data_IF_357624069375
#
_entry.id   IF_357624069375
#
_cell.length_a   1.000
_cell.length_b   1.000
_cell.length_c   1.000
_cell.angle_alpha   90.00
_cell.angle_beta   90.00
_cell.angle_gamma   90.00
#
_symmetry.space_group_name_H-M   'P 1'
#
loop_
_entity.id
_entity.type
_entity.pdbx_description
1 polymer ?
#
# COMPACT_ATOMS: atom_id res chain seq x y z
N UNK A 1 32.20 -58.48 -34.86
CA UNK A 1 32.85 -58.36 -33.63
C UNK A 1 31.53 -56.59 -33.74
N UNK A 2 30.41 -56.91 -32.87
CA UNK A 2 30.23 -55.47 -32.30
C UNK A 2 28.67 -55.93 -31.78
N UNK A 3 28.75 -56.90 -30.29
CA UNK A 3 27.40 -56.52 -29.76
C UNK A 3 26.86 -55.11 -29.01
N UNK A 4 25.29 -55.23 -29.22
CA UNK A 4 24.39 -53.98 -28.50
C UNK A 4 24.38 -54.65 -27.39
N UNK A 5 24.25 -53.53 -25.71
CA UNK A 5 24.26 -54.05 -24.08
C UNK A 5 22.41 -53.73 -24.81
N UNK A 6 22.10 -54.96 -23.92
CA UNK A 6 20.47 -54.75 -23.86
C UNK A 6 20.67 -54.02 -22.08
N UNK A 7 19.97 -53.15 -21.94
CA UNK A 7 19.70 -52.58 -20.64
C UNK A 7 18.59 -52.33 -20.04
N UNK A 8 18.49 -53.55 -19.19
CA UNK A 8 17.06 -53.81 -18.15
C UNK A 8 16.68 -52.68 -17.08
N UNK A 9 15.74 -52.40 -17.40
CA UNK A 9 14.63 -51.39 -16.77
C UNK A 9 14.54 -51.99 -15.24
N UNK A 10 14.89 -52.39 -13.88
CA UNK A 10 14.56 -53.20 -12.70
C UNK A 10 13.00 -51.90 -12.62
N UNK A 11 12.23 -52.53 -11.67
CA UNK A 11 11.04 -51.92 -11.28
C UNK A 11 11.23 -51.02 -9.86
N UNK A 12 11.53 -50.20 -9.82
CA UNK A 12 11.58 -49.77 -8.22
C UNK A 12 10.42 -49.73 -7.39
N UNK A 13 10.59 -50.66 -6.62
CA UNK A 13 9.22 -51.11 -5.18
C UNK A 13 9.28 -50.21 -4.82
N UNK A 14 8.04 -49.48 -4.93
CA UNK A 14 7.25 -48.31 -4.29
C UNK A 14 7.19 -48.69 -2.34
N UNK A 15 8.04 -48.38 -1.21
CA UNK A 15 7.30 -49.25 -0.18
C UNK A 15 5.92 -47.99 0.43
N UNK A 16 5.48 -48.50 0.04
CA UNK A 16 3.58 -48.22 1.02
C UNK A 16 4.42 -47.82 2.27
N UNK A 17 4.06 -46.14 2.70
CA UNK A 17 4.10 -45.86 4.30
C UNK A 17 2.91 -46.51 4.51
N UNK A 18 2.86 -46.93 5.61
CA UNK A 18 1.78 -47.22 6.38
C UNK A 18 1.71 -45.81 7.44
N UNK A 19 0.07 -45.81 6.55
CA UNK A 19 -0.88 -44.41 6.94
C UNK A 19 -0.82 -44.86 8.09
N UNK A 20 -0.23 -44.39 9.50
CA UNK A 20 -0.45 -44.56 10.52
C UNK A 20 -2.00 -43.23 11.41
N UNK A 21 -2.86 -44.55 11.73
CA UNK A 21 -4.28 -43.62 12.10
C UNK A 21 -3.91 -42.73 12.91
N UNK A 22 -4.02 -41.38 12.34
CA UNK A 22 -3.81 -40.05 13.38
C UNK A 22 -4.98 -40.12 14.18
N UNK A 23 -4.26 -39.94 15.20
CA UNK A 23 -4.70 -40.28 17.03
C UNK A 23 -5.62 -38.43 17.11
N UNK A 24 -6.29 -38.45 18.11
CA UNK A 24 -7.02 -37.08 18.82
C UNK A 24 -6.22 -36.63 19.68
N UNK A 25 -6.27 -35.33 19.74
CA UNK A 25 -5.14 -34.44 20.96
C UNK A 25 -5.50 -35.15 22.18
N UNK A 26 -4.78 -35.76 22.75
CA UNK A 26 -4.93 -35.54 24.26
C UNK A 26 -5.32 -34.90 25.14
N UNK A 27 -5.99 -34.31 26.63
CA UNK A 27 -6.06 -33.78 27.41
C UNK A 27 -5.00 -32.42 27.41
N UNK A 28 -5.37 -30.80 27.97
CA UNK A 28 -4.40 -30.33 27.75
C UNK A 28 -3.53 -29.58 26.40
N UNK A 29 -3.65 -30.74 25.27
CA UNK A 29 -3.33 -30.28 24.27
C UNK A 29 -3.90 -29.15 23.63
N UNK A 30 -3.57 -28.26 23.08
CA UNK A 30 -4.45 -27.03 22.19
C UNK A 30 -3.39 -26.70 20.81
N UNK A 31 -4.24 -26.26 20.44
CA UNK A 31 -3.87 -25.58 18.57
C UNK A 31 -3.13 -23.92 18.98
N UNK A 32 -2.61 -23.60 18.08
CA UNK A 32 -1.96 -22.33 18.24
C UNK A 32 -3.30 -21.12 18.45
N UNK A 33 -4.28 -21.48 17.97
CA UNK A 33 -5.16 -20.56 17.71
C UNK A 33 -6.02 -20.88 19.45
N UNK A 34 -6.58 -22.25 19.96
CA UNK A 34 -6.86 -22.82 21.22
C UNK A 34 -6.38 -22.37 22.31
N UNK A 35 -4.81 -21.97 21.99
CA UNK A 35 -4.02 -20.88 23.72
C UNK A 35 -4.25 -19.48 23.17
N UNK A 36 -4.61 -18.98 21.82
CA UNK A 36 -4.58 -17.56 21.45
C UNK A 36 -5.90 -17.05 22.09
N UNK A 37 -6.67 -17.99 22.08
CA UNK A 37 -8.36 -17.68 22.86
C UNK A 37 -8.51 -17.60 24.14
N UNK A 38 -7.15 -18.60 24.80
CA UNK A 38 -7.61 -19.18 26.03
C UNK A 38 -6.80 -17.70 26.67
N UNK A 39 -5.87 -17.14 26.16
CA UNK A 39 -4.82 -16.61 26.89
C UNK A 39 -5.39 -14.81 26.32
N UNK A 40 -6.06 -14.85 25.34
CA UNK A 40 -6.52 -13.52 25.18
C UNK A 40 -5.66 -12.98 23.85
N UNK A 41 -4.59 -13.88 23.49
CA UNK A 41 -3.71 -12.97 22.32
C UNK A 41 -4.03 -13.50 21.24
N UNK A 42 -3.43 -13.01 20.01
CA UNK A 42 -3.35 -12.97 18.56
C UNK A 42 -2.21 -14.38 18.72
N UNK A 43 -3.01 -15.32 18.15
CA UNK A 43 -2.67 -16.38 17.07
C UNK A 43 -0.99 -16.45 17.02
N UNK A 44 -0.52 -15.20 16.41
CA UNK A 44 0.96 -15.03 15.45
C UNK A 44 1.88 -15.37 17.01
N UNK A 45 1.36 -14.49 17.99
CA UNK A 45 2.43 -14.14 19.26
C UNK A 45 2.30 -15.28 19.83
N UNK A 46 1.74 -16.35 19.96
CA UNK A 46 1.15 -17.82 20.07
C UNK A 46 2.59 -18.46 19.79
N UNK A 47 2.41 -18.39 18.26
CA UNK A 47 3.00 -19.16 17.49
C UNK A 47 4.87 -18.81 17.08
N UNK A 48 4.82 -17.36 17.40
CA UNK A 48 5.80 -17.06 17.55
C UNK A 48 6.68 -17.13 18.41
N UNK A 49 6.41 -17.52 19.61
CA UNK A 49 6.89 -17.76 21.05
C UNK A 49 7.16 -19.08 21.37
N UNK A 50 6.30 -19.75 19.84
CA UNK A 50 6.14 -21.65 20.46
C UNK A 50 7.32 -21.63 19.50
N UNK A 51 7.40 -21.27 18.92
CA UNK A 51 8.55 -21.13 17.64
C UNK A 51 9.63 -21.27 18.15
N UNK A 52 10.23 -20.71 19.29
CA UNK A 52 11.42 -20.29 19.70
C UNK A 52 12.06 -22.00 20.68
N UNK A 53 10.77 -22.53 20.77
CA UNK A 53 10.96 -23.74 21.70
C UNK A 53 11.01 -24.91 20.39
N UNK A 54 10.83 -24.94 19.46
CA UNK A 54 10.85 -25.72 18.57
C UNK A 54 12.12 -26.45 18.01
N UNK A 55 13.30 -26.20 18.51
CA UNK A 55 14.45 -26.87 18.13
C UNK A 55 15.17 -27.36 19.54
N UNK A 56 14.33 -26.75 20.17
CA UNK A 56 14.74 -27.56 21.37
C UNK A 56 14.05 -28.55 21.89
N UNK A 57 12.80 -28.36 21.64
CA UNK A 57 11.86 -29.23 22.41
C UNK A 57 11.07 -30.19 21.27
N UNK A 58 11.03 -30.01 20.04
CA UNK A 58 10.47 -31.10 18.98
C UNK A 58 8.86 -31.80 19.61
N UNK A 59 9.17 -32.59 20.56
CA UNK A 59 8.49 -33.33 20.66
C UNK A 59 7.14 -32.58 21.54
N UNK A 60 7.12 -30.99 21.84
CA UNK A 60 6.11 -30.10 22.59
C UNK A 60 4.88 -29.57 21.30
N UNK A 61 5.35 -30.74 19.71
CA UNK A 61 4.52 -30.14 18.51
C UNK A 61 4.74 -31.45 18.01
N UNK A 62 2.73 -31.32 17.87
CA UNK A 62 2.41 -32.88 17.55
C UNK A 62 1.44 -32.51 16.57
N UNK A 63 0.86 -33.25 15.47
CA UNK A 63 -0.23 -33.08 14.93
C UNK A 63 -1.06 -33.96 14.93
N UNK A 64 -2.91 -33.78 15.24
CA UNK A 64 -3.58 -34.27 15.60
C UNK A 64 -4.78 -34.20 14.77
N UNK A 65 -5.44 -34.88 14.75
CA UNK A 65 -6.96 -34.61 14.03
C UNK A 65 -8.07 -33.98 14.99
N UNK A 66 -8.29 -32.72 14.48
CA UNK A 66 -9.16 -31.94 14.80
C UNK A 66 -10.90 -32.19 14.72
N UNK A 67 -11.90 -31.84 15.06
CA UNK A 67 -13.23 -32.26 15.02
C UNK A 67 -13.65 -32.19 13.70
N UNK A 68 -12.51 -31.59 12.20
CA UNK A 68 -13.51 -31.87 11.03
C UNK A 68 -12.39 -32.55 10.51
N UNK A 69 -11.93 -33.56 10.81
CA UNK A 69 -10.57 -34.51 10.39
C UNK A 69 -9.73 -34.13 9.65
N UNK A 70 -9.76 -32.38 9.83
CA UNK A 70 -8.39 -32.02 9.60
C UNK A 70 -6.91 -31.72 10.53
N UNK A 71 -6.08 -31.74 9.81
CA UNK A 71 -4.60 -32.18 10.57
C UNK A 71 -4.02 -30.67 11.02
N UNK A 72 -3.97 -30.86 12.00
CA UNK A 72 -3.54 -29.31 12.90
C UNK A 72 -2.71 -29.68 13.40
N UNK A 73 -1.33 -28.65 13.95
CA UNK A 73 -0.28 -28.92 14.94
C UNK A 73 -1.79 -27.99 16.56
N UNK A 74 -0.65 -29.13 17.78
CA UNK A 74 -1.02 -28.49 18.63
C UNK A 74 0.05 -28.86 19.62
N UNK A 75 -0.08 -27.91 20.56
CA UNK A 75 1.01 -27.17 21.22
C UNK A 75 1.08 -28.56 22.60
N UNK A 76 2.44 -28.69 23.40
CA UNK A 76 2.42 -29.38 24.70
C UNK A 76 1.89 -28.73 25.82
N UNK A 77 0.88 -29.05 26.59
CA UNK A 77 0.66 -27.92 28.02
C UNK A 77 1.87 -27.59 28.90
N UNK A 78 3.46 -28.08 28.55
CA UNK A 78 4.28 -27.43 29.72
C UNK A 78 4.82 -26.46 28.55
N UNK A 79 4.71 -26.63 27.06
CA UNK A 79 5.05 -25.45 26.54
C UNK A 79 4.16 -24.19 26.52
N UNK A 80 2.98 -24.47 26.57
CA UNK A 80 1.99 -23.60 26.91
C UNK A 80 1.64 -22.69 28.26
N UNK A 81 2.30 -23.47 29.10
CA UNK A 81 2.36 -22.89 30.49
C UNK A 81 3.44 -22.01 30.15
N UNK A 82 4.62 -22.60 29.89
CA UNK A 82 5.79 -21.63 29.69
C UNK A 82 5.55 -20.13 29.18
N UNK A 83 4.54 -20.36 27.61
CA UNK A 83 3.69 -19.68 26.98
C UNK A 83 3.27 -18.38 28.00
N UNK A 84 2.54 -19.07 28.62
CA UNK A 84 1.44 -18.16 29.40
C UNK A 84 2.86 -17.39 30.93
N UNK A 85 3.68 -17.65 31.23
CA UNK A 85 4.83 -17.31 32.01
C UNK A 85 5.22 -16.00 31.39
N UNK A 86 5.91 -16.35 30.02
CA UNK A 86 6.44 -15.84 29.18
C UNK A 86 5.69 -13.94 29.04
N UNK A 87 4.56 -14.23 28.39
CA UNK A 87 3.29 -13.76 28.35
C UNK A 87 2.69 -12.41 29.56
N UNK A 88 3.26 -13.22 30.76
CA UNK A 88 3.00 -12.49 31.96
C UNK A 88 4.20 -11.22 32.39
N UNK A 89 5.49 -11.98 32.37
CA UNK A 89 6.47 -11.53 32.57
C UNK A 89 6.81 -10.24 31.54
N UNK A 90 6.47 -10.61 30.04
CA UNK A 90 7.11 -9.33 28.97
C UNK A 90 5.70 -8.38 29.20
N UNK A 91 4.84 -8.09 29.18
CA UNK A 91 3.99 -7.10 29.27
C UNK A 91 3.27 -6.39 30.73
N UNK A 92 3.78 -6.13 31.58
CA UNK A 92 3.32 -5.24 32.40
C UNK A 92 2.02 -4.60 32.48
N UNK A 93 0.95 -5.04 33.82
CA UNK A 93 -0.10 -4.37 33.99
C UNK A 93 -0.07 -2.57 33.66
N UNK A 94 -0.73 -2.00 33.47
CA UNK A 94 -0.48 -0.45 33.49
C UNK A 94 -0.61 0.17 34.95
N UNK A 95 0.69 1.23 34.84
CA UNK A 95 0.61 2.22 36.17
C UNK A 95 -0.31 2.65 36.29
N UNK A 96 -0.79 3.26 37.97
CA UNK A 96 -2.27 4.07 38.08
C UNK A 96 -2.03 5.42 37.41
N UNK A 97 -3.42 5.62 36.22
CA UNK A 97 -3.47 6.71 35.55
C UNK A 97 -3.21 6.54 34.26
N UNK A 98 -2.80 5.71 33.68
CA UNK A 98 -2.56 5.15 31.98
C UNK A 98 -3.79 4.51 31.29
N UNK A 99 -4.31 5.02 30.76
CA UNK A 99 -5.39 4.58 29.87
C UNK A 99 -5.52 4.07 28.61
N UNK A 100 -6.34 2.93 28.08
CA UNK A 100 -6.65 2.61 26.67
C UNK A 100 -7.74 3.87 25.96
N UNK A 101 -7.66 4.25 24.69
CA UNK A 101 -8.43 4.56 24.02
C UNK A 101 -9.59 4.24 24.37
N UNK A 102 -10.14 3.47 24.56
CA UNK A 102 -11.37 3.16 24.72
C UNK A 102 -11.53 3.60 26.19
N UNK A 103 -10.68 3.03 27.67
CA UNK A 103 -10.58 3.67 28.76
C UNK A 103 -11.06 4.92 28.90
N UNK A 104 -10.41 5.99 27.92
CA UNK A 104 -10.55 7.28 27.82
C UNK A 104 -11.54 7.78 27.37
N UNK A 105 -12.33 7.33 26.30
CA UNK A 105 -13.50 7.45 26.00
C UNK A 105 -14.99 7.33 26.64
N UNK A 106 -14.62 5.99 27.82
CA UNK A 106 -15.24 6.02 28.98
C UNK A 106 -15.55 7.12 29.78
N UNK A 107 -14.27 7.86 30.52
CA UNK A 107 -13.81 8.50 30.94
C UNK A 107 -14.62 9.94 30.60
N UNK A 108 -14.10 10.43 29.75
CA UNK A 108 -14.22 11.54 28.73
C UNK A 108 -15.39 11.60 28.08
N UNK A 109 -16.71 10.77 28.15
CA UNK A 109 -17.62 10.97 27.41
C UNK A 109 -17.23 11.11 25.51
N UNK A 110 -16.26 11.00 25.22
CA UNK A 110 -15.84 11.42 23.77
C UNK A 110 -15.65 10.28 22.94
N UNK A 111 -15.75 10.42 21.67
CA UNK A 111 -15.32 9.44 20.47
C UNK A 111 -14.43 9.01 20.39
N UNK A 112 -14.18 7.47 20.47
CA UNK A 112 -12.85 6.75 20.20
C UNK A 112 -11.58 7.57 19.14
N UNK A 113 -12.55 7.90 18.09
CA UNK A 113 -11.95 8.31 16.77
C UNK A 113 -11.17 10.05 17.43
N UNK A 114 -11.67 10.88 17.72
CA UNK A 114 -11.03 11.98 18.21
C UNK A 114 -10.13 12.09 19.55
N UNK A 115 -10.31 11.07 19.98
CA UNK A 115 -9.19 10.88 21.43
C UNK A 115 -7.84 10.56 20.55
N UNK A 116 -8.15 9.16 19.52
CA UNK A 116 -6.82 8.97 18.76
C UNK A 116 -6.32 9.65 17.56
N UNK A 117 -7.41 10.63 17.45
CA UNK A 117 -6.65 11.57 16.34
C UNK A 117 -5.84 12.71 17.13
N UNK A 118 -6.26 12.95 18.70
CA UNK A 118 -5.48 14.09 19.55
C UNK A 118 -4.67 13.23 20.11
N UNK A 119 -4.35 12.05 20.56
CA UNK A 119 -3.24 11.02 21.00
C UNK A 119 -2.10 11.19 19.66
N UNK A 120 -2.42 10.54 18.73
CA UNK A 120 -1.77 10.69 17.45
C UNK A 120 -0.88 12.45 17.13
N UNK A 121 -1.22 12.84 17.02
CA UNK A 121 -0.61 14.10 16.97
C UNK A 121 0.47 14.21 17.97
N UNK A 122 0.55 13.71 18.65
CA UNK A 122 1.97 13.54 20.06
C UNK A 122 2.79 12.51 19.60
N UNK A 123 2.61 10.99 18.87
CA UNK A 123 3.43 10.11 18.69
C UNK A 123 4.90 9.90 18.20
N UNK A 124 4.73 10.94 17.21
CA UNK A 124 6.05 11.10 16.78
C UNK A 124 7.16 11.83 17.79
N UNK A 125 6.44 13.06 18.75
CA UNK A 125 7.20 14.09 19.54
C UNK A 125 7.36 13.24 21.18
N UNK A 126 6.90 12.07 21.26
CA UNK A 126 6.39 11.36 22.04
C UNK A 126 6.55 9.82 22.20
N UNK A 127 6.95 9.42 21.77
CA UNK A 127 7.03 8.17 21.60
C UNK A 127 6.61 7.12 22.71
N UNK A 128 7.31 7.90 23.86
CA UNK A 128 7.40 7.37 25.36
C UNK A 128 5.34 7.32 25.84
N UNK A 129 5.04 8.12 25.45
CA UNK A 129 3.83 8.44 25.85
C UNK A 129 2.50 7.15 25.27
N UNK A 130 3.52 6.42 24.82
CA UNK A 130 2.37 5.56 23.96
C UNK A 130 2.90 4.24 24.48
N UNK A 131 2.29 3.03 25.66
CA UNK A 131 2.90 1.81 25.95
C UNK A 131 2.11 0.88 25.88
N UNK A 132 2.48 -0.12 25.52
CA UNK A 132 1.95 -1.49 25.63
C UNK A 132 1.68 -1.95 26.86
N UNK A 133 0.34 -1.99 27.25
CA UNK A 133 0.17 -2.97 28.95
C UNK A 133 -0.87 -3.83 28.36
N UNK A 134 -1.06 -5.01 29.49
CA UNK A 134 -2.14 -5.76 29.47
C UNK A 134 -3.43 -4.90 30.36
N UNK A 135 -4.73 -5.33 29.29
CA UNK A 135 -6.02 -4.45 29.65
C UNK A 135 -6.52 -5.60 30.96
N UNK A 136 -7.62 -5.23 31.20
CA UNK A 136 -8.43 -5.44 31.85
C UNK A 136 -8.83 -7.39 31.74
N UNK A 137 -8.56 -7.38 30.47
CA UNK A 137 -9.10 -8.54 29.93
C UNK A 137 -7.88 -9.49 29.35
N UNK A 138 -6.55 -9.53 29.90
CA UNK A 138 -4.76 -9.64 29.39
C UNK A 138 -4.43 -9.43 28.02
N UNK A 139 -5.31 -8.37 26.91
CA UNK A 139 -4.81 -8.35 26.19
C UNK A 139 -3.74 -6.82 26.00
N UNK A 140 -2.41 -7.46 25.66
CA UNK A 140 -1.44 -6.37 25.17
C UNK A 140 -2.28 -4.74 24.14
N UNK A 141 -2.71 -3.98 24.87
CA UNK A 141 -3.12 -3.16 24.52
C UNK A 141 -2.04 -1.85 24.44
N UNK A 142 -2.32 -0.99 23.57
CA UNK A 142 -2.02 0.13 23.94
C UNK A 142 -2.03 1.54 24.84
N UNK A 143 -1.59 1.67 25.35
CA UNK A 143 -2.30 2.81 27.01
C UNK A 143 -1.85 4.12 26.44
N UNK A 144 -2.34 5.14 26.75
CA UNK A 144 -1.87 6.53 27.14
C UNK A 144 -1.27 7.17 28.31
N UNK A 145 -0.35 7.59 28.24
CA UNK A 145 0.81 8.17 29.45
C UNK A 145 -0.25 9.56 30.11
N UNK A 146 -0.10 9.36 31.58
CA UNK A 146 -1.32 10.54 32.70
C UNK A 146 -0.87 11.91 31.37
N UNK A 147 0.44 12.42 31.11
CA UNK A 147 0.57 13.62 30.90
C UNK A 147 -0.04 13.71 29.30
N UNK A 148 -0.46 12.97 28.67
CA UNK A 148 -1.07 12.99 27.05
C UNK A 148 -2.60 12.98 27.52
N UNK A 149 -2.77 12.03 28.55
CA UNK A 149 -4.38 12.39 28.82
C UNK A 149 -4.75 13.80 29.27
N UNK A 150 -4.15 14.39 30.34
CA UNK A 150 -4.76 15.49 30.88
C UNK A 150 -4.66 16.71 29.34
N UNK A 151 -3.32 16.62 28.42
CA UNK A 151 -3.22 17.17 27.52
C UNK A 151 -4.77 16.89 26.49
N UNK A 152 -5.12 15.50 26.27
CA UNK A 152 -6.70 15.31 25.90
C UNK A 152 -7.70 15.83 26.55
N UNK A 153 -7.77 15.97 27.87
CA UNK A 153 -8.81 16.42 28.83
C UNK A 153 -9.04 18.18 27.99
N UNK A 154 -7.63 18.54 28.77
CA UNK A 154 -7.79 20.25 28.10
C UNK A 154 -8.61 20.48 27.10
N UNK A 155 -7.77 19.55 25.83
CA UNK A 155 -8.03 19.87 24.04
C UNK A 155 -10.07 19.76 24.36
N UNK A 156 -10.29 18.74 25.00
CA UNK A 156 -11.50 18.05 24.58
C UNK A 156 -12.72 19.31 25.53
N UNK A 157 -12.17 19.44 26.51
CA UNK A 157 -12.99 21.24 27.47
C UNK A 157 -13.24 22.48 26.33
N UNK A 158 -12.03 22.42 26.02
CA UNK A 158 -11.54 23.91 25.32
C UNK A 158 -12.56 23.31 24.00
N UNK A 159 -13.06 22.28 23.58
CA UNK A 159 -13.54 21.83 21.74
C UNK A 159 -15.51 22.60 22.01
N UNK A 160 -15.46 23.21 23.03
CA UNK A 160 -16.83 23.69 23.07
C UNK A 160 -16.97 25.30 22.87
N UNK A 161 -15.49 25.93 23.15
CA UNK A 161 -15.03 27.39 23.11
C UNK A 161 -14.86 27.93 21.54
N UNK A 162 -15.47 28.75 21.21
CA UNK A 162 -15.17 29.75 20.14
C UNK A 162 -13.18 29.75 20.37
N UNK A 163 -12.56 29.60 19.44
CA UNK A 163 -11.07 30.32 19.76
C UNK A 163 -11.19 32.13 20.48
N UNK A 164 -10.20 32.53 21.04
CA UNK A 164 -10.06 33.67 21.17
C UNK A 164 -9.64 34.39 19.97
N UNK A 165 -9.96 36.10 19.86
CA UNK A 165 -9.64 36.52 18.66
C UNK A 165 -8.50 37.14 18.16
N UNK A 166 -7.32 36.27 18.80
CA UNK A 166 -5.66 36.49 18.30
C UNK A 166 -5.75 35.05 18.09
N UNK A 167 -6.13 33.75 18.48
CA UNK A 167 -5.84 32.86 18.00
C UNK A 167 -5.96 32.27 16.61
N UNK A 168 -5.37 31.71 15.58
CA UNK A 168 -5.06 31.61 14.10
C UNK A 168 -5.29 30.34 14.11
N UNK A 169 -6.05 29.70 13.48
CA UNK A 169 -5.86 28.34 12.56
C UNK A 169 -4.59 28.36 11.79
N UNK A 170 -4.21 27.21 11.50
CA UNK A 170 -2.89 27.39 10.40
C UNK A 170 -3.41 27.59 9.18
N UNK A 171 -4.46 27.28 8.57
CA UNK A 171 -5.19 28.40 7.25
C UNK A 171 -5.35 30.08 7.30
N UNK A 172 -5.70 30.48 8.61
CA UNK A 172 -6.07 31.68 8.66
C UNK A 172 -4.88 32.59 8.69
N UNK A 173 -4.17 32.04 9.83
CA UNK A 173 -2.33 32.88 9.22
C UNK A 173 -1.87 32.19 8.26
N UNK A 174 -1.89 31.60 7.42
CA UNK A 174 -1.25 31.48 5.99
C UNK A 174 -2.06 32.51 5.40
N UNK A 175 -2.96 32.96 5.27
CA UNK A 175 -4.03 33.93 4.43
C UNK A 175 -3.35 35.03 4.73
N UNK A 176 -3.15 35.39 6.15
CA UNK A 176 -2.98 36.40 6.59
C UNK A 176 -1.35 37.34 6.68
N UNK A 177 -0.70 35.96 6.72
CA UNK A 177 0.71 36.57 6.10
C UNK A 177 0.98 36.01 4.60
N UNK A 178 0.11 35.77 3.37
CA UNK A 178 0.09 35.31 2.08
C UNK A 178 1.31 34.07 2.04
N UNK A 179 1.44 33.26 2.93
CA UNK A 179 1.96 32.55 2.87
C UNK A 179 1.55 30.45 2.51
N UNK A 180 2.17 29.74 2.39
CA UNK A 180 1.78 27.95 2.02
C UNK A 180 1.25 27.50 3.91
N UNK A 181 0.06 26.78 3.97
CA UNK A 181 0.08 26.29 5.06
C UNK A 181 1.09 25.27 5.40
N UNK A 182 1.59 24.74 4.50
CA UNK A 182 2.91 23.70 4.94
C UNK A 182 3.92 24.83 5.32
N UNK A 183 4.06 25.70 4.71
CA UNK A 183 5.37 26.72 5.28
C UNK A 183 5.18 27.13 6.94
N UNK A 184 3.80 27.29 7.00
CA UNK A 184 3.41 27.63 8.46
C UNK A 184 3.87 26.11 9.25
N UNK A 185 3.33 25.23 8.75
CA UNK A 185 3.45 23.90 9.63
C UNK A 185 4.94 23.57 10.07
N UNK A 186 5.70 23.83 8.58
CA UNK A 186 7.40 23.78 8.71
C UNK A 186 7.87 24.41 9.92
N UNK A 187 7.65 25.61 10.25
CA UNK A 187 7.60 27.11 11.55
C UNK A 187 7.80 26.24 12.65
N UNK A 188 6.09 25.90 12.58
CA UNK A 188 5.60 25.87 13.91
C UNK A 188 5.90 24.18 14.01
N UNK A 189 6.26 23.43 13.26
CA UNK A 189 6.54 22.18 14.37
C UNK A 189 8.03 22.25 15.62
N UNK A 190 8.97 22.75 15.23
CA UNK A 190 9.97 22.66 15.97
C UNK A 190 9.61 22.95 17.42
N UNK A 191 8.69 23.76 17.91
CA UNK A 191 7.64 24.07 19.01
C UNK A 191 6.88 23.66 19.45
N UNK A 192 6.47 22.28 18.83
CA UNK A 192 5.60 21.71 19.36
C UNK A 192 5.78 20.54 20.79
N UNK A 193 7.11 20.36 20.90
CA UNK A 193 7.93 19.82 22.10
C UNK A 193 7.87 20.37 23.13
N UNK A 194 8.39 21.93 23.10
CA UNK A 194 8.56 22.74 23.83
C UNK A 194 7.79 23.47 24.42
N UNK A 195 6.55 24.03 23.68
CA UNK A 195 5.31 24.90 23.76
C UNK A 195 4.26 24.29 23.47
N UNK A 196 3.65 22.69 23.80
CA UNK A 196 2.55 22.01 23.76
C UNK A 196 0.84 23.25 24.09
N UNK A 197 1.56 24.05 24.49
CA UNK A 197 0.33 24.89 25.40
C UNK A 197 -0.23 26.02 23.95
N UNK A 198 1.03 26.21 23.29
CA UNK A 198 0.51 27.04 21.88
C UNK A 198 -0.12 26.37 20.70
N UNK A 199 -0.35 24.89 21.21
CA UNK A 199 -1.41 24.05 19.97
C UNK A 199 -2.67 23.82 20.89
N UNK A 200 -3.73 24.87 20.21
CA UNK A 200 -5.08 24.09 21.38
C UNK A 200 -6.08 23.97 19.99
N UNK A 201 -6.97 22.95 20.23
CA UNK A 201 -8.26 22.62 19.39
C UNK A 201 -9.27 23.83 20.10
N UNK A 202 -9.54 24.54 19.10
CA UNK A 202 -11.22 24.68 19.48
C UNK A 202 -12.04 24.95 18.35
N UNK A 203 -13.69 25.20 18.51
CA UNK A 203 -14.75 24.95 17.46
C UNK A 203 -14.39 26.72 15.96
N UNK A 204 -14.41 26.36 15.10
CA UNK A 204 -14.42 26.67 14.26
C UNK A 204 -15.70 27.33 14.03
N UNK A 205 -16.22 28.87 14.45
CA UNK A 205 -17.42 29.46 14.48
C UNK A 205 -18.50 29.32 13.56
N UNK A 206 -17.68 28.71 11.87
CA UNK A 206 -18.74 28.36 10.64
C UNK A 206 -18.89 26.96 9.98
N UNK A 207 -17.67 25.79 10.58
CA UNK A 207 -18.56 24.33 10.89
C UNK A 207 -18.28 23.72 11.61
N UNK A 208 -18.32 24.38 12.98
CA UNK A 208 -18.50 23.67 14.17
C UNK A 208 -17.64 22.27 14.13
N UNK A 209 -16.96 22.31 13.58
CA UNK A 209 -15.43 21.82 13.21
C UNK A 209 -14.26 22.12 14.50
N UNK A 210 -13.76 20.93 15.30
CA UNK A 210 -12.85 21.99 16.20
C UNK A 210 -11.05 21.86 15.11
N UNK A 211 -11.02 22.56 15.19
CA UNK A 211 -9.15 22.76 14.26
C UNK A 211 -8.18 23.45 15.23
N UNK A 212 -7.30 22.90 15.34
CA UNK A 212 -5.97 23.48 15.66
C UNK A 212 -5.59 24.67 15.61
N UNK A 213 -6.07 25.74 16.33
CA UNK A 213 -4.92 27.55 16.48
C UNK A 213 -3.67 27.63 17.41
N UNK A 214 -2.97 27.83 16.52
CA UNK A 214 -1.84 28.88 17.47
C UNK A 214 -1.88 29.90 18.33
N UNK A 215 -1.47 29.47 19.29
CA UNK A 215 -1.24 31.15 20.61
C UNK A 215 -0.58 32.13 19.66
N UNK A 216 -0.61 33.28 20.27
CA UNK A 216 -0.16 34.50 19.78
C UNK A 216 1.07 34.83 19.79
N UNK A 217 1.78 34.16 20.52
CA UNK A 217 3.23 33.75 20.67
C UNK A 217 4.07 33.54 19.57
N UNK A 218 3.32 32.21 19.03
CA UNK A 218 4.03 31.20 18.28
C UNK A 218 3.71 32.21 16.45
N UNK A 219 2.66 32.56 16.71
CA UNK A 219 2.13 33.33 15.70
C UNK A 219 3.25 34.43 15.63
N UNK A 220 3.56 35.05 16.48
CA UNK A 220 4.67 36.54 16.23
C UNK A 220 5.95 36.29 16.16
N UNK A 221 6.18 35.33 16.50
CA UNK A 221 7.64 34.29 16.42
C UNK A 221 7.78 33.39 14.79
N UNK A 222 6.97 33.00 14.56
CA UNK A 222 6.94 32.47 12.93
C UNK A 222 6.37 33.81 11.76
N UNK A 223 5.68 34.83 12.15
CA UNK A 223 5.88 36.44 11.69
C UNK A 223 6.87 37.06 11.57
N UNK A 224 7.84 37.07 12.51
CA UNK A 224 9.31 37.91 12.79
C UNK A 224 10.26 36.66 12.09
N UNK A 225 9.87 34.99 11.70
CA UNK A 225 11.05 34.57 11.40
C UNK A 225 10.78 34.82 9.77
N UNK A 226 9.44 35.41 8.98
CA UNK A 226 9.26 35.60 7.65
C UNK A 226 9.74 36.49 7.04
N UNK A 227 9.97 38.05 8.15
CA UNK A 227 10.10 39.38 8.29
C UNK A 227 11.93 39.45 8.05
N UNK A 228 12.60 38.55 8.33
CA UNK A 228 13.77 38.45 8.58
C UNK A 228 14.25 37.35 7.80
N UNK A 229 13.73 37.14 6.68
CA UNK A 229 14.37 35.91 5.62
C UNK A 229 14.89 36.91 4.41
N UNK A 230 16.01 36.58 4.02
CA UNK A 230 16.49 36.88 2.75
C UNK A 230 15.54 36.02 1.90
N UNK A 231 16.15 37.04 0.37
CA UNK A 231 15.97 36.15 -0.53
C UNK A 231 16.51 35.22 -0.76
N UNK A 232 16.90 34.37 -2.02
CA UNK A 232 17.53 33.48 -1.95
C UNK A 232 19.03 33.92 -2.52
N UNK A 233 20.06 33.15 -2.29
CA UNK A 233 21.30 33.67 -2.58
C UNK A 233 21.42 32.98 -4.00
N UNK A 234 22.91 33.68 -4.77
CA UNK A 234 22.54 33.14 -6.35
C UNK A 234 22.97 31.18 -6.35
N UNK A 235 22.29 31.18 -7.21
CA UNK A 235 22.27 29.27 -7.32
C UNK A 235 21.07 28.53 -6.38
N UNK A 236 21.09 29.17 -5.67
CA UNK A 236 19.99 28.15 -4.70
C UNK A 236 18.42 28.55 -5.57
N UNK A 237 18.00 27.00 -5.87
CA UNK A 237 16.56 26.77 -6.07
C UNK A 237 15.27 26.26 -5.99
N UNK A 238 14.27 26.58 -6.13
CA UNK A 238 13.23 25.46 -5.69
C UNK A 238 13.27 24.09 -6.13
N UNK A 239 12.19 23.61 -5.56
CA UNK A 239 11.80 21.95 -6.76
C UNK A 239 11.47 22.41 -8.02
N UNK A 240 10.35 23.54 -7.91
CA UNK A 240 9.80 24.15 -9.49
C UNK A 240 11.03 24.15 -10.54
N UNK A 241 11.96 24.81 -9.87
CA UNK A 241 13.13 25.76 -10.78
C UNK A 241 13.88 24.60 -11.75
N UNK A 242 14.41 23.77 -10.39
CA UNK A 242 14.92 22.20 -10.64
C UNK A 242 14.70 21.46 -11.64
N UNK A 243 13.40 21.13 -11.22
CA UNK A 243 12.36 20.24 -12.22
C UNK A 243 12.17 21.10 -13.57
N UNK A 244 11.66 22.52 -13.70
CA UNK A 244 11.80 22.93 -14.99
C UNK A 244 13.12 22.89 -15.54
N UNK A 245 14.25 23.18 -15.06
CA UNK A 245 15.24 23.21 -16.02
C UNK A 245 16.13 21.86 -16.20
N UNK A 246 15.65 20.39 -15.80
CA UNK A 246 15.66 19.63 -16.05
C UNK A 246 14.87 18.61 -16.76
N UNK A 247 13.66 19.36 -17.20
CA UNK A 247 12.41 18.91 -18.01
C UNK A 247 11.90 17.80 -17.37
N UNK A 248 12.08 17.45 -15.93
CA UNK A 248 11.40 16.29 -15.38
C UNK A 248 9.99 17.00 -14.21
N UNK A 249 9.83 15.57 -13.47
CA UNK A 249 8.51 15.88 -12.45
C UNK A 249 9.06 16.92 -11.13
N UNK A 250 8.31 17.34 -10.52
CA UNK A 250 8.97 18.00 -8.90
C UNK A 250 8.73 16.70 -8.37
N UNK A 251 8.46 15.98 -8.13
CA UNK A 251 8.00 14.56 -7.45
C UNK A 251 9.27 13.96 -7.51
N UNK A 252 10.19 13.77 -9.08
CA UNK A 252 10.85 13.11 -8.83
C UNK A 252 12.53 13.68 -7.99
N UNK A 253 12.15 15.04 -8.28
CA UNK A 253 13.18 16.21 -8.03
C UNK A 253 12.60 15.84 -6.28
N UNK A 254 12.31 16.26 -5.73
CA UNK A 254 12.01 16.27 -4.55
C UNK A 254 12.05 14.58 -3.44
N UNK A 255 11.66 13.80 -4.61
CA UNK A 255 11.54 12.26 -3.62
C UNK A 255 13.69 11.78 -3.69
N UNK A 256 14.40 12.47 -5.33
CA UNK A 256 16.00 12.51 -4.85
C UNK A 256 16.10 13.57 -3.55
N UNK A 257 15.97 14.41 -3.98
CA UNK A 257 16.46 15.65 -2.50
C UNK A 257 15.95 15.04 -0.69
N UNK A 258 15.14 14.35 -0.47
CA UNK A 258 14.38 13.79 -0.12
C UNK A 258 15.50 12.64 1.02
N UNK A 259 16.57 12.07 0.02
CA UNK A 259 17.60 11.06 0.15
C UNK A 259 18.33 11.71 1.16
N UNK A 260 18.74 13.17 1.01
CA UNK A 260 20.15 13.70 1.45
C UNK A 260 19.53 14.75 3.02
N UNK A 261 18.23 14.76 2.88
CA UNK A 261 17.32 15.53 3.91
C UNK A 261 18.19 15.47 4.95
N UNK A 262 18.30 14.00 5.73
CA UNK A 262 18.61 13.77 7.10
C UNK A 262 20.08 13.98 6.98
N UNK A 263 20.98 13.83 5.95
CA UNK A 263 22.37 13.47 6.35
C UNK A 263 22.94 15.14 6.36
N UNK A 264 22.10 16.45 5.43
CA UNK A 264 22.85 17.48 4.96
C UNK A 264 21.38 18.42 5.39
N UNK A 265 21.22 18.50 6.19
CA UNK A 265 20.24 19.24 6.65
C UNK A 265 20.16 21.12 6.14
N UNK A 266 21.43 21.25 5.87
CA UNK A 266 22.15 22.21 5.66
C UNK A 266 21.66 22.93 4.22
N UNK A 267 21.23 22.24 3.44
CA UNK A 267 20.76 21.95 1.90
C UNK A 267 19.97 22.57 1.55
N UNK A 268 19.00 22.51 2.93
CA UNK A 268 17.08 22.61 2.48
C UNK A 268 17.32 24.12 3.27
N UNK A 269 16.92 24.98 2.91
CA UNK A 269 16.31 26.46 3.20
C UNK A 269 15.44 27.36 2.72
N UNK A 270 14.58 27.86 3.54
CA UNK A 270 13.30 28.83 2.99
C UNK A 270 13.97 30.28 2.82
N UNK A 271 13.92 30.52 1.90
CA UNK A 271 14.01 31.93 1.15
C UNK A 271 12.97 32.21 0.34
N UNK A 272 12.83 33.49 0.30
CA UNK A 272 12.04 34.53 -0.34
C UNK A 272 12.22 34.16 -1.69
N UNK A 273 11.06 33.73 -2.31
CA UNK A 273 10.95 33.81 -3.99
C UNK A 273 10.74 35.33 -4.02
N UNK A 274 11.34 35.53 -5.87
CA UNK A 274 10.87 36.74 -6.48
C UNK A 274 9.27 37.17 -6.10
N UNK A 275 8.78 36.59 -5.90
CA UNK A 275 7.42 37.06 -5.20
C UNK A 275 7.03 37.38 -3.81
N UNK A 276 8.59 37.29 -3.46
CA UNK A 276 8.54 37.48 -1.56
C UNK A 276 7.67 36.18 -0.72
N UNK A 277 7.22 35.50 -1.80
CA UNK A 277 6.79 34.03 -1.43
C UNK A 277 7.71 33.32 -0.59
N UNK A 278 7.95 33.06 0.84
CA UNK A 278 8.66 31.52 1.23
C UNK A 278 8.28 30.58 0.45
N UNK A 279 9.72 30.08 0.05
CA UNK A 279 9.36 28.80 -0.38
C UNK A 279 10.97 27.66 -0.20
N UNK A 280 11.01 26.11 0.07
CA UNK A 280 12.41 25.54 0.33
C UNK A 280 12.91 25.94 -1.50
N UNK A 281 13.88 26.24 -0.45
CA UNK A 281 15.18 26.05 -1.77
C UNK A 281 16.45 24.64 -1.57
N UNK A 282 16.87 24.57 -2.61
CA UNK A 282 17.81 23.51 -2.70
C UNK A 282 19.45 24.55 -2.60
N UNK A 283 20.02 23.84 -1.47
CA UNK A 283 21.62 24.72 -1.80
C UNK A 283 22.28 23.91 -3.47
N UNK A 284 23.18 24.70 -4.24
CA UNK A 284 23.50 24.38 -5.28
C UNK A 284 24.30 23.13 -5.87
N UNK A 285 25.19 22.64 -4.55
CA UNK A 285 25.16 21.02 -4.04
C UNK A 285 24.72 20.27 -4.61
N UNK A 286 23.33 20.34 -4.04
CA UNK A 286 22.60 19.24 -3.80
C UNK A 286 21.44 19.48 -5.56
N UNK A 287 21.55 20.34 -6.25
CA UNK A 287 20.86 20.44 -7.64
C UNK A 287 22.11 19.84 -8.71
N UNK A 288 23.32 20.28 -8.07
CA UNK A 288 24.42 19.65 -9.10
C UNK A 288 24.84 17.89 -8.53
N UNK A 289 24.12 17.51 -7.53
CA UNK A 289 23.80 15.84 -7.34
C UNK A 289 22.36 15.59 -8.41
N UNK A 290 21.52 16.31 -8.20
CA UNK A 290 20.38 15.88 -8.56
C UNK A 290 20.33 15.84 -10.14
N UNK A 291 21.50 16.99 -10.73
CA UNK A 291 21.67 16.93 -12.08
C UNK A 291 22.11 15.73 -12.35
N UNK A 292 23.65 15.23 -12.12
CA UNK A 292 24.32 14.13 -12.09
C UNK A 292 23.50 13.09 -12.09
N UNK A 293 22.31 12.68 -10.73
CA UNK A 293 21.79 11.36 -10.88
C UNK A 293 20.83 11.43 -11.92
N UNK A 294 20.40 12.32 -12.52
CA UNK A 294 19.45 12.37 -13.83
C UNK A 294 19.83 12.26 -15.09
N UNK A 295 21.14 12.95 -15.39
CA UNK A 295 21.96 12.11 -16.07
C UNK A 295 22.60 11.06 -16.50
N UNK A 296 22.31 10.49 -15.41
CA UNK A 296 22.86 9.02 -15.48
C UNK A 296 21.60 8.02 -15.25
N UNK A 297 20.70 8.59 -15.40
CA UNK A 297 19.65 7.89 -15.49
C UNK A 297 19.44 7.66 -16.72
N UNK A 298 19.96 7.27 -18.14
CA UNK A 298 19.74 6.82 -19.17
C UNK A 298 19.60 8.66 -20.14
N UNK A 299 19.49 7.61 -21.13
CA UNK A 299 19.20 7.96 -22.36
C UNK A 299 17.84 8.36 -22.90
N UNK A 300 16.91 9.21 -23.41
CA UNK A 300 15.70 9.31 -24.00
C UNK A 300 15.39 7.74 -25.36
N UNK A 301 14.38 7.37 -25.91
CA UNK A 301 14.32 6.01 -26.53
C UNK A 301 14.62 7.16 -27.79
N UNK A 302 15.42 6.20 -29.11
CA UNK A 302 15.88 6.64 -30.18
C UNK A 302 14.32 6.49 -30.74
N UNK A 303 14.37 7.10 -32.00
CA UNK A 303 12.83 6.97 -32.68
C UNK A 303 12.93 5.72 -33.74
N UNK A 304 11.51 4.86 -33.12
CA UNK A 304 11.17 3.69 -33.27
C UNK A 304 11.03 2.73 -32.02
N UNK A 305 11.35 3.15 -30.94
CA UNK A 305 11.67 2.41 -29.84
C UNK A 305 10.20 3.20 -28.80
N UNK A 306 9.47 1.90 -28.75
CA UNK A 306 8.32 2.24 -28.12
C UNK A 306 8.30 1.98 -26.64
N UNK A 307 7.23 1.88 -25.55
CA UNK A 307 6.79 1.08 -24.32
C UNK A 307 6.08 0.21 -24.97
N UNK A 308 5.69 -0.59 -24.43
CA UNK A 308 4.86 -1.97 -23.90
C UNK A 308 3.47 -1.50 -24.09
N UNK A 309 3.24 -0.23 -23.45
CA UNK A 309 1.96 0.62 -23.47
C UNK A 309 1.45 1.53 -24.84
N UNK A 310 2.75 2.02 -25.43
CA UNK A 310 2.91 2.68 -26.57
C UNK A 310 2.50 1.47 -27.90
N UNK A 311 2.93 0.67 -28.47
CA UNK A 311 3.15 -0.65 -28.66
C UNK A 311 1.54 -1.14 -28.46
N UNK A 312 0.93 -1.10 -27.47
CA UNK A 312 -0.44 -1.63 -27.06
C UNK A 312 -1.71 -0.72 -27.90
N UNK A 313 -1.28 0.78 -27.56
CA UNK A 313 -2.08 1.53 -28.03
C UNK A 313 -2.03 1.80 -29.62
N UNK A 314 -0.60 2.02 -30.17
CA UNK A 314 -0.44 1.91 -31.39
C UNK A 314 -0.96 0.65 -32.35
N UNK A 315 -1.42 -0.28 -31.63
CA UNK A 315 -1.84 -1.03 -32.81
C UNK A 315 -3.11 -1.50 -32.25
N UNK A 316 -4.10 -0.96 -30.64
CA UNK A 316 -5.54 -1.38 -30.61
C UNK A 316 -5.46 -2.94 -29.87
N UNK A 317 -4.32 -2.88 -29.28
CA UNK A 317 -4.57 -4.24 -28.91
C UNK A 317 -4.25 -4.23 -27.53
N UNK A 318 -4.56 -5.31 -26.20
CA UNK A 318 -4.18 -5.02 -25.28
C UNK A 318 -2.90 -5.11 -24.15
N UNK A 319 -2.25 -4.44 -23.69
CA UNK A 319 -1.24 -4.37 -22.75
C UNK A 319 -0.46 -5.53 -22.64
N UNK A 320 -1.16 -6.83 -21.97
CA UNK A 320 -0.73 -8.59 -22.02
C UNK A 320 -0.52 -8.76 -23.59
N UNK A 321 -0.97 -8.60 -24.50
CA UNK A 321 -1.08 -9.56 -25.72
C UNK A 321 0.50 -9.11 -26.01
N UNK A 322 0.45 -7.71 -25.72
CA UNK A 322 2.18 -6.86 -26.31
C UNK A 322 3.02 -7.70 -25.33
N UNK A 323 2.55 -8.02 -24.02
CA UNK A 323 3.77 -8.08 -22.64
C UNK A 323 3.93 -9.81 -23.35
N UNK A 324 2.91 -10.60 -23.84
CA UNK A 324 2.65 -11.96 -23.80
C UNK A 324 3.87 -12.32 -25.24
N UNK A 325 3.46 -11.58 -25.91
CA UNK A 325 4.60 -12.06 -27.36
C UNK A 325 5.96 -11.49 -26.92
N UNK A 326 6.04 -10.21 -26.62
CA UNK A 326 7.94 -9.49 -26.19
C UNK A 326 8.21 -10.58 -25.16
N UNK A 327 7.59 -11.25 -24.68
CA UNK A 327 8.50 -12.05 -23.60
C UNK A 327 8.98 -13.59 -24.36
N UNK A 328 8.21 -13.89 -25.37
CA UNK A 328 8.67 -15.00 -25.73
C UNK A 328 9.85 -14.83 -26.67
N UNK A 329 10.00 -13.88 -27.10
CA UNK A 329 11.31 -13.40 -27.89
C UNK A 329 12.59 -12.64 -27.10
N UNK A 330 12.50 -12.44 -25.79
CA UNK A 330 13.29 -12.04 -24.68
C UNK A 330 14.59 -12.68 -24.73
N UNK A 331 14.35 -13.99 -24.44
CA UNK A 331 15.14 -15.15 -24.43
C UNK A 331 16.41 -14.82 -26.29
N UNK A 332 15.70 -14.87 -26.67
CA UNK A 332 16.13 -15.03 -28.24
C UNK A 332 17.19 -14.05 -28.79
N UNK A 333 16.34 -12.42 -28.40
CA UNK A 333 16.33 -10.94 -28.92
C UNK A 333 16.56 -10.46 -27.65
N UNK A 334 17.76 -10.40 -26.63
CA UNK A 334 17.49 -9.42 -25.93
C UNK A 334 18.20 -8.27 -26.22
N UNK A 335 18.78 -7.84 -27.33
CA UNK A 335 18.83 -6.25 -27.95
C UNK A 335 17.53 -5.75 -28.79
N UNK A 336 16.35 -6.16 -28.64
CA UNK A 336 15.00 -5.79 -28.67
C UNK A 336 14.55 -5.11 -27.18
N UNK A 337 15.41 -5.48 -26.55
CA UNK A 337 14.55 -4.93 -25.00
C UNK A 337 15.89 -3.96 -24.69
N UNK A 338 15.41 -2.21 -24.29
CA UNK A 338 16.33 -1.72 -23.46
C UNK A 338 15.68 -0.60 -22.76
N UNK A 339 16.14 -0.59 -21.81
CA UNK A 339 15.76 1.00 -20.77
C UNK A 339 16.26 1.76 -21.36
N UNK A 340 14.63 2.71 -21.55
CA UNK A 340 15.42 4.30 -21.98
C UNK A 340 14.34 4.91 -20.93
N UNK A 341 14.62 6.70 -21.06
CA UNK A 341 13.67 7.52 -20.57
C UNK A 341 12.37 7.53 -21.31
N UNK A 342 11.03 7.62 -20.60
CA UNK A 342 9.87 7.87 -21.43
C UNK A 342 9.69 9.15 -21.32
N UNK A 343 8.90 9.69 -22.21
CA UNK A 343 8.14 11.33 -22.67
C UNK A 343 8.63 12.04 -20.81
N UNK A 344 8.01 11.23 -19.70
CA UNK A 344 8.29 11.94 -18.24
C UNK A 344 9.09 11.54 -17.47
N UNK A 345 10.35 11.22 -18.25
CA UNK A 345 11.62 10.71 -17.75
C UNK A 345 11.63 10.11 -16.70
N UNK A 346 10.59 8.77 -17.12
CA UNK A 346 11.01 7.29 -16.05
C UNK A 346 11.69 6.34 -17.10
N UNK A 347 12.28 5.58 -16.10
CA UNK A 347 13.35 4.73 -16.68
C UNK A 347 12.07 3.16 -17.28
N UNK A 348 11.77 2.97 -18.54
CA UNK A 348 10.79 2.09 -19.16
C UNK A 348 11.74 1.20 -20.28
N UNK A 349 11.24 0.04 -20.29
CA UNK A 349 11.93 -0.96 -21.13
C UNK A 349 11.06 -0.55 -22.26
N UNK A 350 11.97 0.05 -23.52
CA UNK A 350 11.07 0.00 -24.94
C UNK A 350 11.94 -1.50 -25.86
N UNK A 351 10.56 -1.65 -26.63
CA UNK A 351 10.92 -2.06 -27.73
C UNK A 351 11.56 -1.85 -28.95
N UNK A 352 11.94 -2.48 -29.77
CA UNK A 352 12.94 -2.35 -30.57
C UNK A 352 12.19 -1.95 -32.00
N UNK A 353 11.80 -1.64 -33.10
CA UNK A 353 11.26 -1.49 -34.47
C UNK A 353 10.77 -3.06 -34.82
N UNK A 354 11.99 -4.02 -34.76
CA UNK A 354 11.65 -5.49 -34.78
C UNK A 354 10.72 -6.14 -34.59
N UNK A 355 10.75 -6.06 -33.18
CA UNK A 355 9.61 -6.35 -31.76
C UNK A 355 8.23 -5.80 -32.32
N UNK A 356 8.42 -4.75 -32.63
CA UNK A 356 7.15 -3.63 -32.78
C UNK A 356 6.31 -4.38 -34.47
N UNK A 357 7.13 -4.44 -35.28
CA UNK A 357 6.97 -5.25 -36.38
C UNK A 357 6.08 -6.57 -36.42
N UNK A 358 7.15 -7.65 -35.76
CA UNK A 358 6.41 -8.86 -35.68
C UNK A 358 5.18 -8.98 -35.00
N UNK A 359 5.24 -7.91 -33.32
CA UNK A 359 3.53 -7.76 -32.56
C UNK A 359 2.53 -7.34 -33.44
N UNK A 360 3.05 -6.26 -34.84
CA UNK A 360 1.77 -6.03 -35.97
C UNK A 360 1.52 -7.10 -36.66
N UNK A 361 2.52 -7.94 -36.92
CA UNK A 361 1.80 -9.01 -38.06
C UNK A 361 1.00 -9.98 -37.31
N UNK A 362 1.47 -10.17 -35.96
CA UNK A 362 1.04 -10.76 -35.23
C UNK A 362 -0.35 -10.45 -34.61
N UNK A 363 -0.84 -9.55 -34.42
CA UNK A 363 -1.78 -8.53 -33.73
C UNK A 363 -3.19 -9.10 -35.58
N UNK A 364 -2.74 -8.55 -36.40
CA UNK A 364 -3.34 -8.41 -37.57
C UNK A 364 -4.04 -10.06 -37.58
N UNK A 365 -3.19 -11.03 -38.06
CA UNK A 365 -3.59 -12.56 -37.37
C UNK A 365 -4.39 -12.67 -36.21
N UNK A 366 -5.10 -12.14 -35.78
CA UNK A 366 -6.11 -12.72 -34.75
C UNK A 366 -7.26 -12.82 -34.86
N UNK A 367 -7.48 -11.99 -36.31
CA UNK A 367 -8.77 -12.65 -36.79
C UNK A 367 -10.03 -11.43 -36.60
N UNK A 368 -11.23 -11.13 -36.88
CA UNK A 368 -12.30 -10.32 -36.85
C UNK A 368 -12.73 -9.91 -35.46
N UNK A 369 -13.34 -8.86 -35.54
CA UNK A 369 -14.81 -8.21 -34.77
C UNK A 369 -15.85 -8.93 -35.37
N UNK A 370 -16.44 -9.15 -34.30
CA UNK A 370 -17.83 -9.88 -33.81
C UNK A 370 -18.85 -9.68 -35.28
N UNK A 371 -19.31 -10.23 -35.79
CA UNK A 371 -20.40 -9.39 -36.49
C UNK A 371 -21.93 -9.02 -35.96
N UNK A 372 -22.40 -8.21 -36.59
CA UNK A 372 -23.68 -7.88 -35.42
C UNK A 372 -24.83 -9.01 -34.93
N UNK A 373 -24.83 -8.61 -33.95
CA UNK A 373 -25.44 -9.93 -33.32
C UNK A 373 -24.79 -11.02 -32.49
N UNK A 374 -23.60 -10.60 -32.80
CA UNK A 374 -22.81 -11.85 -31.98
C UNK A 374 -22.49 -11.19 -30.46
N UNK A 375 -22.82 -12.12 -28.96
CA UNK A 375 -22.59 -11.67 -28.42
C UNK A 375 -22.06 -12.88 -27.64
N UNK A 376 -20.82 -12.07 -26.72
CA UNK A 376 -20.28 -13.31 -25.77
C UNK A 376 -21.05 -13.62 -24.68
N UNK A 377 -20.70 -14.99 -23.15
CA UNK A 377 -21.70 -14.62 -22.29
C UNK A 377 -21.31 -14.13 -21.30
N UNK A 378 -21.02 -12.70 -21.30
CA UNK A 378 -20.63 -11.96 -20.55
C UNK A 378 -21.54 -10.46 -20.97
N UNK A 379 -21.67 -10.39 -22.47
CA UNK A 379 -22.16 -9.58 -22.64
C UNK A 379 -23.82 -9.67 -22.67
N UNK A 380 -24.39 -11.46 -22.85
CA UNK A 380 -25.59 -11.59 -22.83
C UNK A 380 -26.01 -11.00 -21.27
N UNK A 381 -25.27 -12.12 -20.60
CA UNK A 381 -25.58 -11.99 -18.84
C UNK A 381 -25.65 -10.65 -18.15
N UNK A 382 -25.36 -10.20 -19.24
CA UNK A 382 -25.44 -8.22 -18.16
C UNK A 382 -26.78 -7.92 -19.22
N UNK A 383 -27.03 -8.14 -20.23
CA UNK A 383 -28.25 -7.97 -20.86
C UNK A 383 -29.43 -8.47 -20.28
N UNK A 384 -29.30 -9.69 -20.11
CA UNK A 384 -30.36 -10.89 -18.99
C UNK A 384 -30.52 -10.99 -17.49
N UNK A 385 -29.75 -9.45 -16.61
CA UNK A 385 -29.57 -9.54 -15.84
C UNK A 385 -29.24 -10.88 -14.85
N UNK A 386 -28.65 -11.73 -15.52
CA UNK A 386 -28.38 -13.03 -14.33
C UNK A 386 -26.36 -13.52 -14.75
N UNK A 387 -25.95 -14.50 -14.30
CA UNK A 387 -25.17 -15.01 -14.01
C UNK A 387 -24.23 -15.43 -15.29
N UNK A 388 -23.00 -15.20 -15.52
CA UNK A 388 -22.40 -15.60 -16.95
C UNK A 388 -22.29 -16.98 -16.98
N UNK A 389 -22.43 -17.89 -15.48
CA UNK A 389 -22.16 -19.13 -15.71
C UNK A 389 -23.66 -20.08 -16.20
N UNK A 390 -24.75 -19.42 -15.81
CA UNK A 390 -26.05 -19.69 -16.31
C UNK A 390 -26.09 -19.61 -17.92
N UNK A 391 -25.73 -19.07 -18.11
CA UNK A 391 -25.51 -18.24 -19.62
C UNK A 391 -24.82 -19.42 -20.66
N UNK A 392 -23.49 -19.63 -19.68
CA UNK A 392 -22.57 -20.52 -20.13
C UNK A 392 -22.91 -22.04 -20.39
N UNK A 393 -23.52 -22.77 -19.24
CA UNK A 393 -24.60 -23.53 -19.42
C UNK A 393 -25.35 -24.02 -19.74
N UNK A 394 -26.35 -23.05 -20.09
CA UNK A 394 -27.84 -22.78 -21.18
C UNK A 394 -26.91 -22.91 -22.45
N UNK A 395 -25.82 -22.14 -23.08
CA UNK A 395 -25.09 -22.21 -24.66
C UNK A 395 -24.58 -23.56 -24.35
N UNK A 396 -23.91 -23.99 -23.45
CA UNK A 396 -23.25 -25.56 -23.92
C UNK A 396 -24.14 -26.38 -23.85
N UNK A 397 -25.68 -26.60 -23.91
CA UNK A 397 -26.36 -27.74 -24.20
C UNK A 397 -26.58 -27.73 -25.78
N UNK A 398 -26.35 -26.57 -26.36
CA UNK A 398 -26.53 -26.65 -27.86
C UNK A 398 -25.18 -26.97 -28.47
N UNK A 399 -23.69 -26.68 -27.66
CA UNK A 399 -22.81 -27.06 -28.40
C UNK A 399 -22.11 -27.94 -29.18
N UNK A 400 -22.82 -29.22 -29.06
CA UNK A 400 -22.79 -30.57 -29.40
C UNK A 400 -23.39 -30.56 -30.84
N UNK A 401 -24.93 -30.03 -30.77
CA UNK A 401 -25.67 -30.03 -31.99
C UNK A 401 -25.10 -29.18 -32.99
N UNK A 402 -24.77 -27.76 -32.37
CA UNK A 402 -24.97 -26.84 -33.36
C UNK A 402 -23.03 -25.80 -33.11
N UNK A 403 -22.63 -26.60 -33.39
CA UNK A 403 -21.03 -26.24 -32.93
C UNK A 403 -20.62 -24.70 -33.62
N UNK A 404 -21.39 -24.51 -35.09
CA UNK A 404 -21.17 -23.56 -35.69
C UNK A 404 -22.15 -21.81 -35.11
N UNK A 405 -22.30 -22.43 -33.80
CA UNK A 405 -22.89 -20.81 -33.12
C UNK A 405 -21.73 -20.72 -32.30
N UNK A 406 -21.11 -20.92 -32.23
CA UNK A 406 -19.84 -20.58 -31.52
C UNK A 406 -18.55 -20.61 -31.87
N UNK A 407 -18.21 -18.68 -32.19
CA UNK A 407 -16.85 -18.79 -32.44
C UNK A 407 -16.00 -17.30 -31.67
N UNK A 408 -14.89 -17.78 -31.89
CA UNK A 408 -14.08 -16.61 -30.91
C UNK A 408 -13.88 -15.72 -32.14
N UNK A 409 -14.56 -14.59 -31.74
CA UNK A 409 -14.19 -13.28 -32.41
C UNK A 409 -13.55 -12.05 -31.34
N UNK A 410 -12.42 -11.06 -32.33
CA UNK A 410 -12.32 -9.84 -31.30
C UNK A 410 -13.41 -8.97 -30.55
N UNK A 411 -13.57 -9.07 -28.80
CA UNK A 411 -14.38 -7.76 -28.84
C UNK A 411 -14.45 -6.60 -29.60
N UNK A 412 -15.55 -5.57 -29.15
CA UNK A 412 -16.41 -4.40 -30.15
C UNK A 412 -15.52 -3.42 -29.62
N UNK A 413 -13.75 -3.61 -28.91
CA UNK A 413 -12.53 -2.81 -29.03
C UNK A 413 -11.59 -3.55 -29.69
N UNK A 414 -11.78 -4.77 -30.21
CA UNK A 414 -10.54 -5.23 -30.92
C UNK A 414 -9.60 -5.65 -30.23
N UNK A 415 -9.30 -5.37 -28.82
CA UNK A 415 -8.51 -5.98 -27.97
C UNK A 415 -8.30 -7.37 -27.24
N UNK A 416 -9.50 -8.40 -27.06
CA UNK A 416 -9.52 -9.18 -26.45
C UNK A 416 -10.54 -10.22 -27.27
N UNK A 417 -9.84 -11.60 -27.36
CA UNK A 417 -10.60 -12.79 -28.00
C UNK A 417 -11.19 -13.43 -27.13
N UNK A 418 -12.80 -13.56 -27.36
CA UNK A 418 -13.44 -14.29 -26.40
C UNK A 418 -14.59 -15.07 -27.63
N UNK A 419 -14.95 -16.03 -27.05
CA UNK A 419 -16.13 -17.03 -27.83
C UNK A 419 -17.50 -16.34 -27.55
N UNK A 420 -18.06 -15.78 -28.86
CA UNK A 420 -19.71 -15.34 -29.27
C UNK A 420 -20.26 -16.36 -29.26
N UNK A 421 -21.35 -16.19 -29.03
CA UNK A 421 -22.62 -16.75 -29.85
C UNK A 421 -23.24 -16.00 -30.90
N UNK A 422 -23.69 -16.97 -31.39
CA UNK A 422 -24.43 -16.91 -32.91
C UNK A 422 -25.85 -15.81 -32.37
N UNK A 423 -26.32 -15.26 -32.77
CA UNK A 423 -27.71 -14.56 -33.32
C UNK A 423 -29.02 -15.33 -32.55
N UNK A 424 -28.62 -16.69 -33.49
CA UNK A 424 -29.83 -17.54 -33.14
C UNK A 424 -29.64 -18.12 -31.68
N UNK A 425 -28.83 -18.58 -31.27
CA UNK A 425 -28.57 -19.12 -30.19
C UNK A 425 -28.82 -18.15 -29.11
N UNK A 426 -28.43 -16.82 -29.50
CA UNK A 426 -28.69 -15.49 -27.92
C UNK A 426 -30.04 -15.61 -28.30
N UNK A 427 -30.87 -15.49 -28.94
CA UNK A 427 -32.48 -15.51 -29.12
C UNK A 427 -33.29 -16.91 -28.90
N UNK A 428 -32.25 -17.89 -28.15
CA UNK A 428 -32.75 -19.09 -27.64
C UNK A 428 -32.76 -18.89 -26.53
N UNK A 429 -31.49 -18.93 -26.03
CA UNK A 429 -31.19 -18.41 -24.80
C UNK A 429 -32.20 -17.23 -23.58
N UNK A 430 -32.14 -16.34 -25.18
CA UNK A 430 -33.35 -14.95 -24.12
C UNK A 430 -34.98 -15.70 -24.09
N UNK A 431 -35.21 -16.40 -24.85
CA UNK A 431 -36.14 -17.03 -25.06
C UNK A 431 -37.01 -18.09 -23.66
N UNK A 432 -35.89 -18.82 -23.43
CA UNK A 432 -35.59 -20.01 -21.99
C UNK A 432 -35.67 -19.14 -20.92
N UNK A 433 -35.14 -18.26 -20.62
CA UNK A 433 -35.33 -17.18 -19.30
C UNK A 433 -36.76 -16.71 -19.22
#
# INVERSE_FOLDING_TARGET
MNRKPEGGITPVVQTIEKTEKAERAPEGWMTNNGVAKSFNVSSYLIESTANSYRDSHPEWFKIYLGNRQNKHEYLHPNLINLIREYLNKRVPQPPNGWFTNFGLERELKAGRKIINNLANAYRNSHPEWFKTYLDKSNKPTEHYHPNLIDLIKLTLSNRGTTAPDDWKTNNGLAEILDISNSSIKLLAAPHRHSHPEWFQMYLEKSSKSAREHFHPDLINLIKRNIEERELAPEGWMTNREVAKEMNTGCKTIADMADHYRSSHPEWFKIYLDKAHKPNEHFHPDLINLIKRNIEERGELAPEGWMTNGGVAVLLGVSWNFVRSLAQIHRRYHPEWFKIYLDKKARPSEHYHHDLINLIKQKADERGEIAPEGWMTNGGLAKEMNTGFKTIAGMADYYRSSHPEWFKIYLNKEGKNQYEHYHPNLVDLIKKTV
#
